data_IF_471445084150
#
_entry.id   IF_471445084150
#
_cell.length_a   1.000
_cell.length_b   1.000
_cell.length_c   1.000
_cell.angle_alpha   90.00
_cell.angle_beta   90.00
_cell.angle_gamma   90.00
#
_symmetry.space_group_name_H-M   'P 1'
#
loop_
_entity.id
_entity.type
_entity.pdbx_description
1 polymer ?
#
# COMPACT_ATOMS: atom_id res chain seq x y z
N UNK A 1 -26.29 -56.62 -41.78
CA UNK A 1 -26.78 -55.32 -41.60
C UNK A 1 -26.86 -54.81 -39.99
N UNK A 2 -26.05 -55.71 -39.42
CA UNK A 2 -25.90 -55.44 -38.04
C UNK A 2 -24.65 -54.58 -37.26
N UNK A 3 -23.95 -54.05 -38.33
CA UNK A 3 -22.31 -53.62 -38.13
C UNK A 3 -22.23 -52.25 -38.22
N UNK A 4 -23.31 -51.38 -38.54
CA UNK A 4 -23.72 -50.15 -39.02
C UNK A 4 -23.89 -49.20 -37.79
N UNK A 5 -24.98 -49.80 -37.03
CA UNK A 5 -25.41 -49.25 -35.70
C UNK A 5 -24.17 -49.09 -34.63
N UNK A 6 -23.27 -49.66 -34.79
CA UNK A 6 -22.22 -49.61 -33.90
C UNK A 6 -20.85 -48.16 -34.30
N UNK A 7 -20.96 -47.82 -35.13
CA UNK A 7 -20.06 -46.79 -35.46
C UNK A 7 -20.81 -45.35 -35.23
N UNK A 8 -22.33 -45.57 -34.94
CA UNK A 8 -22.68 -43.87 -34.83
C UNK A 8 -22.67 -43.88 -32.75
N UNK A 9 -22.26 -44.53 -32.02
CA UNK A 9 -21.98 -44.23 -30.53
C UNK A 9 -20.73 -43.54 -30.46
N UNK A 10 -19.68 -43.82 -31.01
CA UNK A 10 -18.46 -43.77 -30.54
C UNK A 10 -18.08 -41.95 -30.88
N UNK A 11 -19.19 -41.53 -31.63
CA UNK A 11 -18.95 -40.08 -32.19
C UNK A 11 -19.58 -39.27 -31.09
N UNK A 12 -20.06 -39.10 -30.24
CA UNK A 12 -20.53 -38.37 -29.15
C UNK A 12 -19.79 -38.11 -28.01
N UNK A 13 -18.51 -38.70 -27.82
CA UNK A 13 -17.78 -38.20 -26.63
C UNK A 13 -16.74 -37.49 -26.80
N UNK A 14 -16.65 -36.87 -27.49
CA UNK A 14 -16.02 -35.34 -27.53
C UNK A 14 -16.73 -34.54 -26.86
N UNK A 15 -16.80 -34.05 -25.99
CA UNK A 15 -17.01 -33.74 -24.80
C UNK A 15 -15.96 -32.39 -24.88
N UNK A 16 -15.80 -31.45 -25.44
CA UNK A 16 -15.04 -30.01 -25.52
C UNK A 16 -14.90 -30.09 -24.02
N UNK A 17 -13.64 -30.03 -23.25
CA UNK A 17 -13.46 -29.25 -22.09
C UNK A 17 -13.40 -28.24 -22.87
N UNK A 18 -14.76 -26.96 -22.27
CA UNK A 18 -14.25 -25.41 -23.16
C UNK A 18 -13.09 -25.01 -21.52
N UNK A 19 -12.26 -24.66 -21.49
CA UNK A 19 -11.32 -24.24 -20.85
C UNK A 19 -11.67 -22.79 -20.69
N UNK A 20 -12.43 -22.53 -19.61
CA UNK A 20 -12.02 -21.12 -19.55
C UNK A 20 -11.30 -20.43 -19.19
N UNK A 21 -10.36 -20.10 -19.72
CA UNK A 21 -8.68 -19.24 -19.63
C UNK A 21 -10.17 -18.03 -18.99
N UNK A 22 -10.11 -17.69 -17.46
CA UNK A 22 -10.48 -16.79 -17.02
C UNK A 22 -9.13 -15.85 -17.59
N UNK A 23 -9.84 -14.56 -18.11
CA UNK A 23 -8.97 -13.60 -18.75
C UNK A 23 -8.60 -12.99 -16.86
N UNK A 24 -7.37 -13.67 -16.12
CA UNK A 24 -7.07 -12.71 -15.34
C UNK A 24 -6.45 -11.33 -15.35
N UNK A 25 -7.10 -10.20 -16.29
CA UNK A 25 -7.00 -9.31 -16.18
C UNK A 25 -6.13 -8.95 -14.63
N UNK A 26 -4.83 -8.69 -14.53
CA UNK A 26 -4.47 -7.87 -13.14
C UNK A 26 -5.16 -7.13 -12.69
N UNK A 27 -6.09 -6.91 -11.16
CA UNK A 27 -7.24 -6.24 -11.08
C UNK A 27 -6.15 -5.04 -10.54
N UNK A 28 -6.56 -3.80 -10.96
CA UNK A 28 -5.95 -2.72 -10.52
C UNK A 28 -6.29 -2.39 -8.63
N UNK A 29 -5.09 -2.52 -8.13
CA UNK A 29 -5.10 -2.16 -6.50
C UNK A 29 -4.63 -0.37 -6.78
N UNK A 30 -5.44 0.66 -6.34
CA UNK A 30 -5.47 1.40 -5.94
C UNK A 30 -4.46 2.04 -4.87
N UNK A 31 -3.66 0.97 -4.28
CA UNK A 31 -3.10 1.17 -3.32
C UNK A 31 -1.62 0.86 -4.09
N UNK A 32 -1.94 0.74 -5.32
CA UNK A 32 -0.26 0.68 -6.21
C UNK A 32 -0.03 2.12 -6.26
N UNK A 33 -0.06 3.18 -6.20
CA UNK A 33 -0.28 4.64 -5.71
C UNK A 33 0.79 4.69 -5.24
N UNK A 34 0.53 4.46 -3.98
CA UNK A 34 1.47 4.72 -2.36
C UNK A 34 1.80 3.65 -2.18
N UNK A 35 2.36 2.25 -3.41
CA UNK A 35 3.26 1.64 -2.53
C UNK A 35 4.77 1.79 -3.39
N UNK A 36 6.12 0.96 -3.14
CA UNK A 36 7.26 1.37 -3.30
C UNK A 36 8.05 2.13 -2.31
N UNK A 37 9.50 2.19 -3.07
CA UNK A 37 10.66 2.85 -2.40
C UNK A 37 10.18 4.31 -2.60
N UNK A 38 10.36 5.03 -1.18
CA UNK A 38 10.09 6.68 -1.12
C UNK A 38 11.49 7.49 -0.60
N UNK A 39 11.64 8.47 -1.42
CA UNK A 39 12.61 9.53 -0.92
C UNK A 39 12.05 10.25 -0.14
N UNK A 40 11.78 10.97 1.32
CA UNK A 40 11.69 11.97 1.87
C UNK A 40 12.00 12.62 2.18
N UNK A 41 11.43 13.98 1.74
CA UNK A 41 11.95 15.61 2.34
C UNK A 41 10.88 15.39 3.25
N UNK A 42 11.52 16.14 4.55
CA UNK A 42 10.70 15.92 5.70
C UNK A 42 10.83 17.65 6.38
N UNK A 43 9.91 18.33 6.42
CA UNK A 43 10.08 20.32 7.08
C UNK A 43 9.48 19.70 8.39
N UNK A 44 10.22 19.72 9.84
CA UNK A 44 9.95 19.91 11.09
C UNK A 44 9.43 21.74 10.95
N UNK A 45 7.93 21.95 11.53
CA UNK A 45 7.52 22.61 12.30
C UNK A 45 8.02 22.87 13.37
N UNK A 46 8.20 22.27 14.15
CA UNK A 46 8.24 22.43 15.61
C UNK A 46 10.75 22.64 15.98
N UNK A 47 10.77 22.16 15.08
CA UNK A 47 12.42 22.12 15.23
C UNK A 47 12.94 22.90 14.23
N UNK A 48 12.09 23.26 12.77
CA UNK A 48 11.97 24.16 11.45
C UNK A 48 13.66 23.90 11.10
N UNK A 49 14.03 22.61 10.50
CA UNK A 49 14.61 22.08 9.84
C UNK A 49 14.01 20.72 9.29
N UNK A 50 14.79 20.63 7.76
CA UNK A 50 14.73 19.42 7.06
C UNK A 50 15.48 18.12 7.18
N UNK A 51 14.80 16.67 7.38
CA UNK A 51 15.87 16.25 7.31
C UNK A 51 15.37 15.18 6.21
N UNK A 52 16.46 14.53 5.32
CA UNK A 52 15.96 13.45 4.17
C UNK A 52 15.95 12.07 5.03
N UNK A 53 15.65 10.82 4.38
CA UNK A 53 14.90 9.46 4.57
C UNK A 53 14.64 8.93 3.37
N UNK A 54 14.74 7.38 3.25
CA UNK A 54 13.92 6.73 2.91
C UNK A 54 12.96 5.89 3.66
N UNK A 55 11.91 5.54 2.61
CA UNK A 55 10.43 4.58 3.72
C UNK A 55 9.78 4.19 2.10
N UNK A 56 10.00 2.58 3.16
CA UNK A 56 9.01 1.85 2.20
C UNK A 56 7.58 1.62 2.26
N UNK A 57 6.38 1.89 1.42
CA UNK A 57 4.90 1.54 1.73
C UNK A 57 5.10 0.16 0.75
N UNK A 58 4.19 -0.84 1.50
CA UNK A 58 3.86 -1.85 1.47
C UNK A 58 2.37 -2.25 1.33
N UNK A 59 1.38 -3.18 0.72
CA UNK A 59 0.48 -3.73 0.50
C UNK A 59 0.48 -4.36 2.00
N UNK A 60 -0.70 -3.96 3.13
CA UNK A 60 -0.58 -5.10 3.95
C UNK A 60 -2.18 -5.68 4.52
N UNK A 61 -2.49 -6.33 5.12
CA UNK A 61 -3.95 -6.85 5.66
C UNK A 61 -4.35 -7.77 4.43
N UNK A 62 -5.99 -8.19 4.85
CA UNK A 62 -6.73 -8.97 3.88
C UNK A 62 -7.64 -7.67 3.19
N UNK A 63 -7.60 -6.56 4.07
CA UNK A 63 -8.36 -5.61 3.58
C UNK A 63 -7.48 -4.44 2.35
N UNK A 64 -8.50 -4.60 1.14
CA UNK A 64 -8.14 -3.48 0.04
C UNK A 64 -7.37 -2.29 0.18
N UNK A 65 -7.53 -1.99 1.52
CA UNK A 65 -7.16 -0.37 1.71
C UNK A 65 -6.10 0.01 2.47
N UNK A 66 -5.61 -1.62 3.03
CA UNK A 66 -4.41 -1.00 3.99
C UNK A 66 -3.23 -1.74 3.11
N UNK A 67 -2.35 -0.35 4.03
CA UNK A 67 -0.85 -0.49 3.75
C UNK A 67 -0.04 -0.30 5.26
N UNK A 68 1.06 -0.99 4.50
CA UNK A 68 2.32 -0.49 5.62
C UNK A 68 3.34 0.50 5.33
N UNK A 69 3.67 1.83 6.71
CA UNK A 69 5.08 2.62 6.31
C UNK A 69 5.76 2.07 6.73
N UNK A 70 6.85 1.32 6.50
CA UNK A 70 8.50 1.40 7.03
C UNK A 70 9.17 1.95 6.86
N UNK A 71 10.05 2.31 8.22
CA UNK A 71 11.07 3.20 8.24
C UNK A 71 10.32 4.88 7.97
N UNK A 72 9.17 4.93 8.56
CA UNK A 72 8.67 6.32 8.09
C UNK A 72 8.77 7.13 9.57
N UNK A 73 9.55 8.58 9.31
CA UNK A 73 10.00 9.29 10.35
C UNK A 73 10.98 8.70 11.28
N UNK A 74 11.33 7.59 11.86
CA UNK A 74 12.65 6.93 11.92
C UNK A 74 12.92 5.73 11.18
N UNK A 75 13.85 5.04 11.45
CA UNK A 75 14.64 3.98 10.91
C UNK A 75 13.85 2.91 12.18
N UNK A 76 13.08 1.76 11.70
CA UNK A 76 12.93 0.62 11.87
C UNK A 76 11.53 0.72 12.67
N UNK A 77 11.05 1.67 12.24
CA UNK A 77 9.13 1.72 12.50
C UNK A 77 8.22 1.29 10.97
N UNK A 78 7.34 0.63 11.79
CA UNK A 78 5.74 -0.09 11.16
C UNK A 78 4.46 1.00 11.48
N UNK A 79 4.02 1.45 10.50
CA UNK A 79 3.36 2.32 10.58
C UNK A 79 2.02 1.52 9.55
N UNK A 80 1.08 1.46 9.66
CA UNK A 80 -0.28 0.67 9.71
C UNK A 80 -1.34 2.53 8.82
N UNK A 81 -1.21 2.59 7.80
CA UNK A 81 -2.53 3.54 6.59
C UNK A 81 -3.41 2.93 6.31
N UNK A 82 -4.48 3.54 5.78
CA UNK A 82 -5.74 3.56 5.19
C UNK A 82 -5.69 3.97 3.78
N UNK A 83 -6.14 3.60 2.67
CA UNK A 83 -5.66 4.17 1.53
C UNK A 83 -7.40 4.12 1.05
N UNK A 84 -7.93 5.76 0.87
CA UNK A 84 -9.02 5.91 0.42
C UNK A 84 -9.04 7.02 -0.45
N UNK A 85 -9.42 6.55 -1.75
CA UNK A 85 -9.14 7.21 -3.49
C UNK A 85 -7.87 8.10 -3.68
N UNK A 86 -7.40 9.02 -3.44
CA UNK A 86 -5.98 9.65 -3.37
C UNK A 86 -5.67 10.10 -2.11
N UNK A 87 -6.06 9.35 -0.85
CA UNK A 87 -5.70 10.24 0.33
C UNK A 87 -5.28 8.57 0.97
N UNK A 88 -4.04 8.79 1.87
CA UNK A 88 -3.79 8.32 2.82
C UNK A 88 -4.11 8.59 4.54
N UNK A 89 -4.97 7.86 5.19
CA UNK A 89 -5.09 8.40 6.26
C UNK A 89 -3.63 6.90 7.92
N UNK A 90 -3.38 7.83 8.39
CA UNK A 90 -2.11 7.28 9.04
C UNK A 90 -3.24 7.48 10.73
N UNK A 91 -3.78 6.45 11.05
CA UNK A 91 -4.10 6.54 12.60
C UNK A 91 -3.35 6.83 13.70
N UNK A 92 -3.87 7.62 14.62
CA UNK A 92 -3.14 7.43 15.72
C UNK A 92 -2.46 5.92 16.60
N UNK A 93 -0.96 5.97 16.50
CA UNK A 93 0.08 4.37 16.56
C UNK A 93 1.20 4.83 16.88
N UNK A 94 1.40 3.39 18.05
CA UNK A 94 3.01 3.97 18.20
C UNK A 94 3.61 2.56 17.46
N UNK A 95 4.96 2.88 17.08
CA UNK A 95 5.70 2.26 16.63
C UNK A 95 7.28 2.35 16.82
N UNK A 96 8.18 1.53 17.38
CA UNK A 96 9.73 1.83 18.01
C UNK A 96 9.76 2.72 18.80
N UNK A 97 8.82 3.41 19.47
CA UNK A 97 8.71 4.06 20.60
C UNK A 97 8.56 5.73 20.33
N UNK A 98 8.00 5.45 18.94
CA UNK A 98 7.27 6.54 18.41
C UNK A 98 6.05 6.53 18.18
N UNK A 99 5.52 7.59 18.72
CA UNK A 99 3.53 7.78 18.50
C UNK A 99 3.42 8.39 17.13
N UNK A 100 2.83 8.05 16.26
CA UNK A 100 2.63 9.04 14.64
C UNK A 100 1.16 9.46 14.65
N UNK A 101 0.60 10.67 14.27
CA UNK A 101 -0.93 10.38 13.67
C UNK A 101 -1.08 11.55 12.55
N UNK A 102 -1.81 11.02 11.29
CA UNK A 102 -1.63 11.93 10.16
C UNK A 102 -2.33 11.63 8.99
N UNK A 103 -2.39 12.26 7.57
CA UNK A 103 -2.55 12.01 6.59
C UNK A 103 -1.85 12.69 5.48
N UNK A 104 -2.52 12.33 4.12
CA UNK A 104 -1.55 12.79 3.14
C UNK A 104 -2.62 12.64 1.50
N UNK A 105 -2.30 12.62 0.57
CA UNK A 105 -2.73 12.75 -0.62
C UNK A 105 -1.66 12.68 -1.87
N UNK A 106 -1.97 11.67 -2.75
CA UNK A 106 -0.91 11.74 -3.94
C UNK A 106 -1.55 12.44 -4.91
N UNK A 107 -0.78 13.16 -5.98
CA UNK A 107 -1.03 14.07 -6.31
C UNK A 107 0.46 14.06 -7.40
N UNK A 108 0.17 13.84 -9.42
CA UNK A 108 1.41 13.89 -9.90
C UNK A 108 2.75 13.37 -9.50
N UNK A 109 2.19 11.51 -9.04
CA UNK A 109 3.24 10.54 -8.46
C UNK A 109 3.56 10.87 -7.60
N UNK A 110 3.55 11.89 -6.26
CA UNK A 110 4.26 12.59 -4.96
C UNK A 110 3.07 12.43 -4.20
N UNK A 111 3.96 11.78 -3.12
CA UNK A 111 3.04 11.61 -1.81
C UNK A 111 3.53 12.64 -0.93
N UNK A 112 2.19 13.76 -1.01
CA UNK A 112 2.38 14.80 0.69
C UNK A 112 1.26 14.12 1.73
N UNK A 113 2.86 14.46 2.80
CA UNK A 113 2.32 13.59 4.03
C UNK A 113 1.89 14.96 5.31
N UNK A 114 1.33 15.28 6.10
CA UNK A 114 0.77 16.17 6.88
C UNK A 114 0.58 15.43 8.48
N UNK A 115 1.29 15.43 9.16
CA UNK A 115 1.36 14.53 9.87
C UNK A 115 2.35 14.86 11.81
N UNK A 116 1.99 14.71 12.83
CA UNK A 116 2.50 14.79 13.99
C UNK A 116 3.31 13.53 14.70
N UNK A 117 4.38 13.63 15.41
CA UNK A 117 4.99 12.94 15.75
C UNK A 117 4.98 13.08 17.63
N UNK A 118 5.84 11.82 17.90
CA UNK A 118 6.15 12.44 19.45
C UNK A 118 7.12 11.00 19.80
N UNK A 119 7.73 10.90 20.43
CA UNK A 119 9.16 10.70 21.00
C UNK A 119 8.83 9.98 22.57
N UNK A 120 8.40 8.77 22.67
CA UNK A 120 7.83 8.24 23.79
C UNK A 120 8.84 8.29 25.00
N UNK A 121 10.41 8.90 24.33
CA UNK A 121 11.50 8.33 25.42
C UNK A 121 12.71 9.23 25.40
N UNK A 122 12.00 10.69 24.66
CA UNK A 122 12.77 11.80 23.68
C UNK A 122 12.11 13.12 24.34
N UNK A 123 12.34 14.02 23.24
CA UNK A 123 11.65 15.41 24.05
C UNK A 123 10.40 15.37 24.31
N UNK A 124 10.03 16.26 25.34
CA UNK A 124 8.37 16.19 25.40
C UNK A 124 7.75 16.60 24.76
N UNK A 125 8.02 17.08 23.55
CA UNK A 125 7.37 18.14 22.08
C UNK A 125 7.33 17.08 21.09
N UNK A 126 5.64 17.74 20.60
CA UNK A 126 5.21 16.69 19.67
C UNK A 126 5.79 17.79 17.87
N UNK A 127 6.23 16.65 17.66
CA UNK A 127 6.92 17.11 16.56
C UNK A 127 5.93 17.47 15.30
N UNK A 128 5.38 18.56 14.62
CA UNK A 128 4.62 18.74 13.16
C UNK A 128 5.38 19.13 12.13
N UNK A 129 5.03 17.68 11.23
CA UNK A 129 5.86 17.70 10.65
C UNK A 129 5.10 17.94 8.66
N UNK A 130 5.75 18.02 8.17
CA UNK A 130 5.28 17.87 6.27
C UNK A 130 6.12 17.38 5.52
N UNK A 131 5.80 16.62 4.96
CA UNK A 131 6.41 15.45 4.13
C UNK A 131 6.19 15.20 2.72
N UNK A 132 6.99 15.28 1.68
CA UNK A 132 6.99 15.13 0.39
C UNK A 132 7.89 13.87 -0.09
N UNK A 133 7.04 13.06 -0.33
CA UNK A 133 7.67 11.64 -0.84
C UNK A 133 8.20 11.28 -2.17
N UNK A 134 9.07 11.28 -2.27
CA UNK A 134 9.28 11.12 -4.48
C UNK A 134 9.93 9.39 -4.65
N UNK A 135 9.30 9.28 -5.45
CA UNK A 135 10.00 7.41 -5.88
C UNK A 135 11.27 7.77 -6.74
#
# INVERSE_FOLDING_TARGET
MKKLAFFLILAATLSSCYIYEEDVRPRYDHRDRFTGYFEVEEYSKTYREVVYYNMYISRSGYDGDQVTLRDFYAEGTHFVAYISGDRIDIPRQVSNGYEVQGSGYVSAGKLYLNYRAFDLYGDSFVNYCEATAFR
#
